data_IF_970997660692
#
_entry.id   IF_970997660692
#
_cell.length_a   1.000
_cell.length_b   1.000
_cell.length_c   1.000
_cell.angle_alpha   90.00
_cell.angle_beta   90.00
_cell.angle_gamma   90.00
#
_symmetry.space_group_name_H-M   'P 1'
#
loop_
_entity.id
_entity.type
_entity.pdbx_description
1 polymer ?
#
# COMPACT_ATOMS: atom_id res chain seq x y z
N UNK A 1 -19.06 -1.06 1.26
CA UNK A 1 -18.44 -0.39 1.82
C UNK A 1 -17.68 -0.70 2.89
N UNK A 2 -16.34 -0.90 2.93
CA UNK A 2 -15.64 -1.16 4.25
C UNK A 2 -14.90 0.27 4.68
N UNK A 3 -15.85 0.64 6.17
CA UNK A 3 -15.35 2.03 6.69
C UNK A 3 -13.94 1.70 7.61
N UNK A 4 -12.78 2.30 7.97
CA UNK A 4 -11.93 2.60 9.08
C UNK A 4 -12.37 3.48 9.84
N UNK A 5 -12.52 3.18 11.19
CA UNK A 5 -12.99 4.38 11.64
C UNK A 5 -11.63 5.06 12.53
N UNK A 6 -11.60 5.79 13.38
CA UNK A 6 -10.42 6.94 13.92
C UNK A 6 -10.11 6.16 15.07
N UNK A 7 -10.50 4.98 15.51
CA UNK A 7 -9.56 4.23 16.34
C UNK A 7 -8.89 3.12 15.62
N UNK A 8 -9.14 2.83 14.70
CA UNK A 8 -8.45 1.53 13.57
C UNK A 8 -7.30 2.11 13.11
N UNK A 9 -6.01 2.56 13.56
CA UNK A 9 -4.74 2.81 13.54
C UNK A 9 -3.78 1.88 13.05
N UNK A 10 -2.86 2.08 12.22
CA UNK A 10 -1.89 0.67 12.04
C UNK A 10 -2.80 -0.05 11.66
N UNK A 11 -3.48 -0.14 10.71
CA UNK A 11 -4.45 -1.06 10.02
C UNK A 11 -3.49 -1.40 8.65
N UNK A 12 -3.04 -2.85 8.52
CA UNK A 12 -2.50 -3.70 7.36
C UNK A 12 -3.60 -4.50 6.37
N UNK A 13 -3.32 -3.96 5.32
CA UNK A 13 -4.07 -4.88 3.98
C UNK A 13 -2.56 -5.29 3.15
N UNK A 14 -3.14 -6.34 2.85
CA UNK A 14 -2.09 -7.07 2.06
C UNK A 14 -2.85 -8.43 0.95
N UNK A 15 -2.56 -7.91 -0.57
CA UNK A 15 -2.91 -9.11 -1.45
C UNK A 15 -4.75 -9.41 -1.53
N UNK A 16 -5.56 -8.43 -1.09
CA UNK A 16 -6.69 -8.22 -1.34
C UNK A 16 -7.35 -7.64 -2.14
N UNK A 17 -8.54 -8.09 -2.71
CA UNK A 17 -9.49 -7.36 -3.56
C UNK A 17 -10.75 -6.91 -3.37
N UNK A 18 -11.33 -5.62 -2.87
CA UNK A 18 -12.34 -5.44 -2.52
C UNK A 18 -13.23 -4.45 -3.73
N UNK A 19 -14.22 -4.89 -4.37
CA UNK A 19 -14.69 -3.96 -5.55
C UNK A 19 -16.88 -4.28 -5.18
N UNK A 20 -16.87 -2.84 -5.52
CA UNK A 20 -18.75 -2.13 -5.58
C UNK A 20 -19.19 -3.04 -6.47
N UNK A 21 -20.15 -3.74 -6.02
CA UNK A 21 -21.27 -4.57 -6.97
C UNK A 21 -21.70 -3.47 -7.77
N UNK A 22 -21.97 -2.49 -7.09
CA UNK A 22 -23.09 -1.26 -8.27
C UNK A 22 -22.72 -1.39 -9.68
N UNK A 23 -21.81 -1.41 -10.06
CA UNK A 23 -21.57 -1.27 -10.89
C UNK A 23 -21.03 0.14 -12.16
N UNK A 24 -20.40 0.39 -13.23
CA UNK A 24 -20.00 1.58 -13.74
C UNK A 24 -20.55 2.72 -13.74
N UNK A 25 -21.15 4.07 -13.48
CA UNK A 25 -21.93 4.96 -13.86
C UNK A 25 -23.33 4.64 -13.07
N UNK A 26 -23.25 3.83 -11.62
CA UNK A 26 -24.44 3.68 -10.86
C UNK A 26 -24.59 4.72 -9.59
N UNK A 27 -23.74 5.47 -9.93
CA UNK A 27 -23.62 6.79 -8.65
C UNK A 27 -21.97 6.38 -7.65
N UNK A 28 -22.30 6.77 -6.44
CA UNK A 28 -21.05 6.91 -5.75
C UNK A 28 -21.53 5.62 -4.99
N UNK A 29 -20.30 5.26 -5.10
CA UNK A 29 -19.72 3.43 -4.56
C UNK A 29 -18.38 3.15 -3.86
N UNK A 30 -17.83 4.35 -2.78
CA UNK A 30 -16.93 3.87 -1.77
C UNK A 30 -16.93 2.28 -1.58
N UNK A 31 -15.19 2.00 -1.98
CA UNK A 31 -15.09 0.83 -1.22
C UNK A 31 -14.54 0.83 0.03
N UNK A 32 -13.47 1.42 0.15
CA UNK A 32 -13.03 1.85 1.28
C UNK A 32 -12.77 3.60 1.73
N UNK A 33 -13.38 3.69 2.71
CA UNK A 33 -13.68 4.97 3.42
C UNK A 33 -12.86 5.02 4.67
N UNK A 34 -11.42 5.37 4.89
CA UNK A 34 -10.61 5.55 5.99
C UNK A 34 -10.13 6.94 6.91
N UNK A 35 -11.22 6.91 7.99
CA UNK A 35 -10.97 7.86 8.82
C UNK A 35 -9.71 7.23 10.17
N UNK A 36 -9.00 6.74 9.99
CA UNK A 36 -7.73 6.24 10.56
C UNK A 36 -7.09 6.72 10.87
N UNK A 37 -5.63 6.60 10.81
CA UNK A 37 -4.54 7.22 10.77
C UNK A 37 -3.30 5.42 10.84
N UNK A 38 -2.44 5.69 9.82
CA UNK A 38 -0.93 4.71 9.25
C UNK A 38 -1.72 3.82 8.71
N UNK A 39 -2.87 3.89 7.85
CA UNK A 39 -3.04 2.67 7.12
C UNK A 39 -1.92 2.22 6.13
N UNK A 40 -1.71 0.68 5.48
CA UNK A 40 -1.09 0.21 4.72
C UNK A 40 -1.67 -0.42 4.26
N UNK A 41 -1.82 -0.38 2.51
CA UNK A 41 -2.25 -1.14 1.93
C UNK A 41 -0.96 -1.46 0.64
N UNK A 42 -0.49 -2.88 0.66
CA UNK A 42 0.13 -3.61 -0.41
C UNK A 42 -0.28 -4.47 -0.99
N UNK A 43 -0.30 -4.44 -2.11
CA UNK A 43 -0.98 -4.81 -3.49
C UNK A 43 -2.25 -5.12 -3.16
N UNK A 44 -3.08 -3.93 -2.74
CA UNK A 44 -4.23 -4.09 -2.32
C UNK A 44 -4.93 -3.37 -3.63
N UNK A 45 -6.38 -4.07 -4.41
CA UNK A 45 -7.13 -4.03 -5.31
C UNK A 45 -8.44 -3.48 -5.23
N UNK A 46 -8.87 -2.42 -4.85
CA UNK A 46 -9.89 -1.70 -5.07
C UNK A 46 -10.74 -0.48 -6.37
N UNK A 47 -11.77 -1.69 -6.59
CA UNK A 47 -12.35 -1.13 -7.73
C UNK A 47 -13.77 -0.66 -7.34
N UNK A 48 -14.21 0.36 -7.96
CA UNK A 48 -15.27 1.18 -7.99
C UNK A 48 -15.35 1.88 -8.98
N UNK A 49 -16.57 3.00 -9.17
CA UNK A 49 -16.60 4.14 -10.44
C UNK A 49 -16.12 5.41 -9.96
N UNK A 50 -17.11 5.81 -8.89
CA UNK A 50 -16.93 6.58 -7.62
C UNK A 50 -16.60 6.75 -6.84
N UNK A 51 -15.32 8.22 -5.96
CA UNK A 51 -14.91 7.63 -4.81
C UNK A 51 -14.59 6.35 -4.46
N UNK A 52 -13.61 5.29 -5.06
CA UNK A 52 -13.28 4.33 -4.49
C UNK A 52 -12.90 4.22 -3.34
N UNK A 53 -11.86 4.82 -3.57
CA UNK A 53 -10.97 5.37 -2.12
C UNK A 53 -10.88 6.91 -1.43
N UNK A 54 -11.48 6.68 -0.15
CA UNK A 54 -11.85 8.12 0.43
C UNK A 54 -10.92 8.07 1.75
N UNK A 55 -9.54 8.88 1.99
CA UNK A 55 -8.65 9.47 3.01
C UNK A 55 -9.95 10.32 3.71
N UNK A 56 -10.20 9.90 4.55
CA UNK A 56 -11.34 10.60 5.75
C UNK A 56 -10.58 11.13 6.98
N UNK A 57 -9.28 11.35 6.87
CA UNK A 57 -8.30 12.08 8.31
C UNK A 57 -7.87 12.84 7.87
N UNK A 58 -8.04 14.29 8.36
CA UNK A 58 -7.05 15.29 7.89
C UNK A 58 -5.72 15.13 8.71
N UNK A 59 -5.49 14.43 9.83
CA UNK A 59 -4.04 14.30 10.27
C UNK A 59 -3.80 12.74 9.76
N UNK A 60 -4.24 11.84 8.87
CA UNK A 60 -4.21 10.35 8.36
C UNK A 60 -2.72 10.82 7.55
N UNK A 61 -2.24 9.90 7.73
CA UNK A 61 -1.15 9.77 7.06
C UNK A 61 -1.44 7.86 6.31
N UNK A 62 -1.39 8.02 4.75
CA UNK A 62 -1.66 6.55 4.36
C UNK A 62 -0.95 6.03 3.16
N UNK A 63 -0.63 4.65 3.26
CA UNK A 63 0.65 4.52 2.07
C UNK A 63 0.07 3.36 1.31
N UNK A 64 0.31 3.48 0.38
CA UNK A 64 0.02 2.49 -0.69
C UNK A 64 0.97 1.55 -1.38
N UNK A 65 1.32 0.78 -1.70
CA UNK A 65 2.21 -0.21 -2.41
C UNK A 65 2.11 -1.11 -3.03
N UNK A 66 1.92 -1.04 -4.39
CA UNK A 66 2.03 -1.83 -5.66
C UNK A 66 0.57 -1.85 -5.46
N UNK A 67 -0.16 -3.04 -6.03
CA UNK A 67 -1.97 -3.13 -6.71
C UNK A 67 -2.29 -2.47 -7.22
N UNK A 68 -3.91 -2.51 -7.67
CA UNK A 68 -4.43 -1.61 -8.76
C UNK A 68 -5.58 -0.77 -8.33
N UNK A 69 -5.69 0.61 -8.28
CA UNK A 69 -6.82 1.30 -7.78
C UNK A 69 -7.63 1.84 -9.31
N UNK A 70 -9.30 1.53 -9.07
CA UNK A 70 -10.12 1.76 -10.53
C UNK A 70 -10.89 2.34 -10.03
N UNK A 71 -11.09 3.23 -10.83
CA UNK A 71 -12.19 4.48 -11.04
C UNK A 71 -12.41 5.54 -12.15
N UNK A 72 -13.64 6.14 -11.97
CA UNK A 72 -13.21 7.40 -13.05
C UNK A 72 -13.48 8.67 -12.28
N UNK A 73 -14.41 8.87 -11.05
CA UNK A 73 -15.14 9.86 -10.55
C UNK A 73 -14.47 10.45 -9.44
N UNK A 74 -13.62 11.35 -9.27
CA UNK A 74 -13.33 11.98 -7.78
C UNK A 74 -12.69 10.32 -7.22
N UNK A 75 -11.82 9.02 -7.39
CA UNK A 75 -11.77 7.81 -7.50
C UNK A 75 -10.86 7.67 -6.33
N UNK A 76 -10.06 8.99 -6.10
CA UNK A 76 -9.14 8.97 -5.07
C UNK A 76 -9.42 10.15 -4.41
N UNK A 77 -9.96 10.36 -2.98
CA UNK A 77 -10.45 11.32 -3.08
C UNK A 77 -10.09 11.22 -1.37
N UNK A 78 -10.13 13.25 -1.16
CA UNK A 78 -10.28 13.23 0.94
C UNK A 78 -9.70 13.82 1.39
N UNK A 79 -8.46 13.46 2.52
CA UNK A 79 -7.94 14.27 3.70
C UNK A 79 -6.91 13.69 3.80
N UNK A 80 -5.81 14.53 4.35
CA UNK A 80 -4.52 13.93 4.46
C UNK A 80 -3.29 14.01 4.12
N UNK A 81 -2.22 12.76 4.46
CA UNK A 81 -1.10 12.31 3.38
C UNK A 81 -1.38 11.09 2.96
N UNK A 82 -1.42 11.23 1.56
CA UNK A 82 -1.77 9.60 0.95
C UNK A 82 -0.39 9.48 -0.29
N UNK A 83 0.58 8.07 -0.02
CA UNK A 83 1.69 8.17 -0.40
C UNK A 83 1.03 6.60 -1.68
N UNK A 84 1.19 6.72 -2.78
CA UNK A 84 0.81 5.73 -3.76
C UNK A 84 2.27 5.03 -4.08
N UNK A 85 2.86 4.15 -3.88
CA UNK A 85 4.14 3.92 -4.43
C UNK A 85 4.27 2.76 -5.35
N UNK A 86 4.32 2.58 -6.70
CA UNK A 86 3.87 2.19 -7.45
C UNK A 86 2.93 1.50 -8.02
N UNK A 87 1.88 2.16 -7.61
CA UNK A 87 0.27 1.90 -8.12
C UNK A 87 -0.03 1.78 -9.33
N UNK A 88 -0.66 0.87 -10.03
CA UNK A 88 -2.24 0.77 -11.02
C UNK A 88 -2.92 1.90 -11.15
N UNK A 89 -2.81 2.84 -11.94
CA UNK A 89 -4.32 3.63 -11.64
C UNK A 89 -4.84 3.34 -12.84
N UNK A 90 -6.26 3.00 -12.39
CA UNK A 90 -7.08 2.89 -13.97
C UNK A 90 -8.07 3.13 -13.87
N UNK A 91 -7.95 4.20 -14.96
CA UNK A 91 -9.05 5.05 -15.46
C UNK A 91 -10.29 4.17 -16.29
N UNK A 92 -11.69 4.64 -15.58
CA UNK A 92 -12.80 3.59 -16.66
C UNK A 92 -13.81 4.76 -17.04
N UNK A 93 -12.92 5.78 -18.07
CA UNK A 93 -13.90 7.22 -18.53
C UNK A 93 -13.09 8.31 -17.79
N UNK A 94 -13.75 9.50 -19.10
CA UNK A 94 -12.93 10.77 -19.06
C UNK A 94 -13.01 11.62 -17.69
N UNK A 95 -13.32 11.65 -16.42
CA UNK A 95 -13.29 12.01 -14.89
C UNK A 95 -12.06 11.74 -14.67
N UNK A 96 -12.16 12.08 -13.30
CA UNK A 96 -10.93 12.81 -12.60
C UNK A 96 -10.19 11.58 -11.79
N UNK A 97 -8.69 11.73 -11.77
CA UNK A 97 -8.25 10.83 -10.50
C UNK A 97 -7.91 10.91 -9.77
N UNK A 98 -7.32 12.00 -8.89
CA UNK A 98 -6.93 12.41 -7.73
C UNK A 98 -8.06 13.65 -7.48
N UNK A 99 -8.52 13.75 -6.19
CA UNK A 99 -9.61 14.87 -5.80
C UNK A 99 -9.34 15.25 -4.00
N UNK A 100 -8.11 15.16 -3.88
CA UNK A 100 -7.55 15.91 -2.87
C UNK A 100 -8.05 17.28 -2.03
N UNK A 101 -8.65 17.35 -0.80
CA UNK A 101 -9.55 18.23 -0.30
C UNK A 101 -8.22 19.14 0.64
N UNK A 102 -7.86 18.66 2.21
CA UNK A 102 -7.07 19.15 2.70
C UNK A 102 -6.26 18.02 2.99
N UNK A 103 -4.89 18.90 2.77
CA UNK A 103 -3.25 17.84 2.96
C UNK A 103 -3.29 17.68 5.28
N UNK A 104 -2.19 16.87 5.48
CA UNK A 104 -1.72 17.35 6.45
C UNK A 104 -0.42 18.06 6.58
N UNK A 105 0.26 17.60 5.53
CA UNK A 105 1.49 18.41 4.91
C UNK A 105 1.71 18.66 3.48
N UNK A 106 1.27 17.48 3.14
CA UNK A 106 2.37 17.36 1.64
C UNK A 106 1.75 16.41 0.78
N UNK A 107 0.19 15.93 1.21
CA UNK A 107 -1.22 15.57 0.14
C UNK A 107 -0.96 14.59 -0.42
N UNK A 108 -1.52 14.25 -1.61
CA UNK A 108 -1.40 12.79 -2.50
C UNK A 108 -0.22 12.65 -3.53
N UNK A 109 0.46 12.28 -2.79
CA UNK A 109 1.58 11.64 -3.95
C UNK A 109 2.05 10.50 -4.86
N UNK A 110 1.90 10.45 -5.82
CA UNK A 110 2.32 9.31 -6.41
C UNK A 110 3.50 9.50 -7.27
N UNK A 111 3.98 8.20 -6.82
CA UNK A 111 5.56 7.70 -7.04
C UNK A 111 5.68 6.36 -7.57
N UNK A 112 6.21 7.20 -8.96
CA UNK A 112 6.17 5.34 -9.72
C UNK A 112 5.15 4.61 -10.17
N UNK A 113 4.24 4.84 -10.25
CA UNK A 113 2.36 4.62 -10.66
C UNK A 113 2.34 4.68 -12.14
N UNK A 114 1.55 3.56 -12.51
CA UNK A 114 1.21 3.83 -13.85
C UNK A 114 -0.08 4.29 -14.11
N UNK A 115 -0.42 5.04 -15.15
CA UNK A 115 -1.84 5.06 -15.51
C UNK A 115 -2.04 4.45 -16.72
N UNK A 116 -3.55 3.43 -16.46
CA UNK A 116 -3.75 2.85 -17.65
C UNK A 116 -4.99 2.73 -17.64
N UNK A 117 -5.24 2.55 -19.20
CA UNK A 117 -7.10 2.54 -19.65
C UNK A 117 -7.52 1.48 -19.44
N UNK A 118 -8.71 1.87 -18.45
CA UNK A 118 -9.70 0.27 -18.02
C UNK A 118 -10.95 0.46 -18.70
N UNK A 119 -11.06 1.44 -19.97
CA UNK A 119 -11.94 1.40 -21.17
C UNK A 119 -12.14 0.59 -22.56
N UNK A 120 -13.47 0.39 -23.11
CA UNK A 120 -12.89 -0.28 -24.57
C UNK A 120 -13.15 0.45 -25.89
N UNK A 121 -13.41 2.32 -25.45
CA UNK A 121 -13.46 3.12 -26.41
C UNK A 121 -12.27 4.14 -26.51
N UNK A 122 -10.89 4.25 -25.67
CA UNK A 122 -9.84 4.84 -25.41
C UNK A 122 -10.16 6.34 -24.76
N UNK A 123 -9.32 6.62 -23.79
CA UNK A 123 -9.70 8.19 -23.33
C UNK A 123 -8.24 8.68 -23.28
N UNK A 124 -7.53 8.69 -24.29
CA UNK A 124 -6.39 9.53 -24.55
C UNK A 124 -6.95 10.96 -24.88
N UNK A 125 -6.23 11.71 -23.80
CA UNK A 125 -6.74 12.91 -24.04
C UNK A 125 -7.99 13.63 -23.22
N UNK A 126 -8.21 12.78 -23.12
CA UNK A 126 -10.22 12.98 -22.38
C UNK A 126 -10.12 13.13 -20.60
N UNK A 127 -9.08 12.71 -19.46
CA UNK A 127 -9.46 12.36 -18.26
C UNK A 127 -8.93 13.78 -18.13
N UNK A 128 -8.83 13.79 -16.71
CA UNK A 128 -7.88 14.66 -15.76
C UNK A 128 -7.60 13.97 -14.63
N UNK A 129 -6.10 14.55 -14.29
CA UNK A 129 -5.13 13.78 -13.36
C UNK A 129 -6.00 14.34 -12.00
N UNK A 130 -6.78 15.16 -11.88
CA UNK A 130 -7.89 15.63 -10.84
C UNK A 130 -8.22 17.01 -10.81
N UNK A 131 -8.55 17.45 -9.51
CA UNK A 131 -9.22 18.64 -9.43
C UNK A 131 -9.33 18.84 -7.75
N UNK A 132 -9.22 20.08 -7.22
CA UNK A 132 -9.32 20.60 -5.83
C UNK A 132 -10.38 20.34 -4.94
N UNK A 133 -10.81 19.30 -4.17
CA UNK A 133 -11.90 19.33 -2.85
C UNK A 133 -12.10 20.20 -2.61
N UNK A 134 -12.74 21.59 -2.19
CA UNK A 134 -12.85 22.38 -1.22
C UNK A 134 -12.04 23.60 -0.91
N UNK A 135 -12.17 24.65 -0.20
CA UNK A 135 -11.10 25.62 0.29
C UNK A 135 -10.43 25.02 0.80
N UNK A 136 -9.23 23.97 1.06
CA UNK A 136 -8.36 23.50 1.78
C UNK A 136 -7.20 23.30 1.35
N UNK A 137 -6.95 24.03 -0.13
CA UNK A 137 -5.64 24.70 -0.42
C UNK A 137 -4.55 23.40 -0.68
N UNK A 138 -5.22 21.92 -1.14
CA UNK A 138 -4.90 20.78 -1.61
C UNK A 138 -3.47 20.37 -2.71
N UNK A 139 -2.90 19.67 -2.40
CA UNK A 139 -1.63 19.04 -3.36
C UNK A 139 -1.53 17.59 -3.46
N UNK A 140 -1.57 17.63 -4.55
CA UNK A 140 -1.42 16.39 -5.31
C UNK A 140 0.02 16.47 -6.66
N UNK A 141 0.62 15.30 -6.67
CA UNK A 141 1.69 15.47 -6.83
C UNK A 141 2.16 14.02 -8.05
N UNK A 142 2.70 13.99 -9.47
CA UNK A 142 2.66 12.64 -10.16
C UNK A 142 4.23 12.42 -10.39
N UNK A 143 5.39 11.92 -9.60
CA UNK A 143 6.48 11.88 -9.81
C UNK A 143 7.18 10.52 -10.80
N UNK A 144 7.60 10.31 -11.31
CA UNK A 144 8.37 9.51 -12.42
C UNK A 144 6.71 8.62 -12.53
N UNK A 145 5.53 8.76 -12.50
CA UNK A 145 4.67 8.31 -13.45
C UNK A 145 4.33 8.30 -15.17
N UNK A 146 4.48 6.68 -14.75
CA UNK A 146 3.89 5.79 -16.33
C UNK A 146 2.54 5.89 -17.00
N UNK A 147 2.65 6.73 -18.42
CA UNK A 147 1.15 7.01 -18.79
C UNK A 147 0.64 6.01 -20.16
N UNK A 148 -0.13 4.89 -19.90
CA UNK A 148 -0.91 4.11 -20.73
C UNK A 148 -1.69 5.04 -21.93
N UNK A 149 -2.43 5.82 -21.28
CA UNK A 149 -3.09 7.08 -21.59
C UNK A 149 -2.78 8.32 -20.95
N UNK A 150 -2.79 9.65 -21.76
CA UNK A 150 -2.41 10.66 -21.43
C UNK A 150 -3.81 11.50 -21.24
N UNK A 151 -3.97 12.64 -19.79
CA UNK A 151 -4.79 13.49 -19.77
C UNK A 151 -5.01 14.52 -20.60
N UNK A 152 -6.02 15.14 -20.76
CA UNK A 152 -6.22 16.83 -21.56
C UNK A 152 -4.59 17.42 -21.60
N UNK A 153 -4.69 18.36 -22.21
CA UNK A 153 -3.23 19.12 -22.25
C UNK A 153 -3.39 20.27 -21.00
N UNK A 154 -4.37 20.06 -20.47
CA UNK A 154 -4.57 21.08 -19.08
C UNK A 154 -4.01 19.99 -17.75
N UNK A 155 -4.25 19.39 -17.57
CA UNK A 155 -4.31 17.82 -17.26
C UNK A 155 -5.05 18.11 -15.56
N UNK A 156 -5.70 19.28 -15.35
CA UNK A 156 -6.35 19.40 -14.01
C UNK A 156 -7.68 20.41 -14.71
N UNK A 157 -8.34 20.21 -13.57
CA UNK A 157 -9.60 20.93 -13.63
C UNK A 157 -10.20 21.62 -12.55
N UNK A 158 -11.38 22.29 -12.60
CA UNK A 158 -11.87 23.13 -11.41
C UNK A 158 -12.43 22.73 -10.25
N UNK A 159 -12.86 23.03 -9.54
CA UNK A 159 -14.58 22.07 -8.41
C UNK A 159 -14.66 23.36 -7.49
N UNK A 160 -16.00 23.96 -7.61
CA UNK A 160 -16.92 24.69 -6.79
C UNK A 160 -15.92 25.87 -6.22
N UNK A 161 -14.91 26.35 -6.95
CA UNK A 161 -13.94 27.63 -6.09
C UNK A 161 -13.04 27.60 -5.57
N UNK A 162 -12.72 26.61 -5.17
CA UNK A 162 -11.66 25.45 -4.59
C UNK A 162 -10.27 25.34 -5.86
N UNK A 163 -9.14 25.99 -4.68
CA UNK A 163 -8.17 26.10 -5.56
C UNK A 163 -6.98 25.09 -5.09
N UNK A 164 -6.10 24.56 -5.55
CA UNK A 164 -4.81 23.98 -4.87
C UNK A 164 -4.04 24.52 -4.41
N UNK A 165 -3.03 24.62 -3.27
CA UNK A 165 -1.47 25.23 -3.18
C UNK A 165 -0.83 24.34 -4.32
N UNK A 166 -0.75 23.08 -4.76
CA UNK A 166 0.60 22.73 -5.71
C UNK A 166 -0.38 21.20 -6.25
N UNK A 167 -0.95 21.51 -7.75
CA UNK A 167 -0.86 20.31 -8.53
C UNK A 167 0.37 20.18 -9.32
N UNK A 168 1.24 19.41 -9.27
CA UNK A 168 2.34 19.03 -10.32
C UNK A 168 3.00 17.73 -10.55
N UNK A 169 3.46 17.56 -11.75
CA UNK A 169 4.15 16.56 -12.17
C UNK A 169 5.34 16.78 -11.80
N UNK A 170 5.88 15.59 -12.45
CA UNK A 170 8.05 15.63 -12.17
C UNK A 170 8.21 14.36 -13.26
N UNK A 171 9.13 14.20 -14.73
CA UNK A 171 9.15 13.13 -15.26
C UNK A 171 8.11 11.99 -15.45
N UNK A 172 7.26 12.83 -16.03
CA UNK A 172 5.67 12.24 -16.69
C UNK A 172 6.33 11.28 -18.02
N UNK A 173 5.70 10.15 -18.34
CA UNK A 173 6.42 9.52 -19.24
C UNK A 173 5.32 8.75 -19.89
N UNK A 174 5.27 8.77 -21.20
CA UNK A 174 4.49 7.01 -21.72
C UNK A 174 4.80 5.92 -21.27
N UNK A 175 4.38 5.01 -21.06
CA UNK A 175 4.63 3.66 -21.11
C UNK A 175 5.94 2.91 -22.39
N UNK A 176 6.01 3.94 -23.20
CA UNK A 176 7.15 3.78 -24.07
C UNK A 176 8.33 4.60 -24.21
N UNK A 177 8.54 5.63 -22.42
CA UNK A 177 9.67 6.09 -22.13
C UNK A 177 9.72 7.59 -23.04
N UNK A 178 8.44 7.87 -23.62
CA UNK A 178 8.58 9.52 -24.47
C UNK A 178 7.87 10.38 -22.94
N UNK A 179 8.26 11.26 -22.80
CA UNK A 179 8.48 12.57 -22.06
C UNK A 179 6.98 12.87 -22.50
N UNK A 180 6.08 13.09 -21.29
CA UNK A 180 4.43 13.89 -21.79
C UNK A 180 5.24 15.61 -21.75
N UNK A 181 4.34 15.99 -22.82
CA UNK A 181 4.24 17.38 -22.61
C UNK A 181 3.49 18.00 -21.42
N UNK A 182 3.95 19.13 -20.91
CA UNK A 182 3.77 19.73 -19.46
C UNK A 182 3.49 20.86 -19.69
N UNK A 183 3.37 21.39 -20.90
CA UNK A 183 3.20 22.72 -21.44
C UNK A 183 2.11 23.55 -21.16
N UNK A 184 1.03 22.85 -21.58
CA UNK A 184 -0.19 23.30 -21.16
C UNK A 184 -0.93 22.67 -19.85
N UNK A 185 0.08 22.46 -18.47
CA UNK A 185 -0.77 22.30 -17.32
C UNK A 185 -1.43 23.69 -16.92
N UNK A 186 -2.64 23.51 -16.27
CA UNK A 186 -3.33 24.37 -15.61
C UNK A 186 -2.94 24.57 -14.31
N UNK A 187 -2.49 25.86 -14.36
CA UNK A 187 -1.69 26.93 -12.92
C UNK A 187 -2.99 27.87 -12.45
N UNK A 188 -3.96 28.56 -13.00
CA UNK A 188 -4.79 29.21 -12.61
C UNK A 188 -6.24 29.42 -12.84
N UNK A 189 -7.10 29.01 -11.61
CA UNK A 189 -8.07 28.35 -11.15
C UNK A 189 -8.67 29.62 -10.58
N UNK A 190 -10.39 29.34 -11.08
CA UNK A 190 -11.29 30.40 -10.79
C UNK A 190 -11.71 30.13 -9.13
N UNK A 191 -11.81 30.74 -8.48
CA UNK A 191 -11.67 30.46 -7.23
C UNK A 191 -13.11 31.60 -6.48
N UNK A 192 -13.50 31.41 -5.97
CA UNK A 192 -14.86 32.01 -5.21
C UNK A 192 -15.46 31.45 -3.78
N UNK A 193 -16.12 31.72 -2.63
CA UNK A 193 -15.95 31.51 -1.47
C UNK A 193 -17.64 31.07 -1.50
N UNK A 194 -18.51 31.56 -2.18
CA UNK A 194 -19.66 31.17 -2.50
C UNK A 194 -20.46 31.09 -3.83
N UNK A 195 -21.54 30.78 -4.37
CA UNK A 195 -22.08 30.82 -5.40
C UNK A 195 -23.83 30.46 -5.33
N UNK A 196 -24.12 31.54 -5.79
CA UNK A 196 -25.39 31.53 -6.00
C UNK A 196 -26.44 31.73 -7.11
N UNK A 197 -27.04 31.07 -8.07
CA UNK A 197 -27.12 31.00 -9.38
C UNK A 197 -25.65 31.17 -10.34
N UNK A 198 -25.47 32.79 -10.78
CA UNK A 198 -24.73 33.44 -11.63
C UNK A 198 -23.96 34.47 -10.31
N UNK A 199 -24.30 34.71 -9.33
CA UNK A 199 -23.64 35.27 -8.41
C UNK A 199 -22.39 34.95 -7.63
N UNK A 200 -21.59 35.34 -7.55
CA UNK A 200 -20.33 34.79 -7.05
C UNK A 200 -20.53 35.59 -5.98
N UNK A 201 -19.69 34.91 -4.96
CA UNK A 201 -19.13 35.96 -3.68
C UNK A 201 -17.24 35.85 -3.39
N UNK A 202 -16.62 36.88 -3.91
CA UNK A 202 -15.23 37.33 -3.69
C UNK A 202 -14.60 36.67 -4.66
N UNK A 203 -15.21 36.59 -6.38
CA UNK A 203 -14.62 35.82 -7.27
C UNK A 203 -12.86 36.25 -7.95
N UNK A 204 -12.23 35.44 -8.13
CA UNK A 204 -10.76 36.23 -8.49
C UNK A 204 -10.42 34.68 -9.02
N UNK A 205 -8.90 35.34 -9.45
CA UNK A 205 -8.56 33.91 -10.35
C UNK A 205 -6.96 33.67 -8.65
N UNK A 206 -7.07 32.48 -8.52
CA UNK A 206 -5.90 32.04 -8.08
C UNK A 206 -4.61 31.31 -8.75
N UNK A 207 -3.74 32.02 -8.70
CA UNK A 207 -2.36 30.93 -9.09
C UNK A 207 -1.52 30.42 -8.28
N UNK A 208 -1.67 28.79 -8.70
CA UNK A 208 -1.19 27.55 -7.85
C UNK A 208 0.54 27.76 -7.94
N UNK A 209 1.48 27.26 -7.34
CA UNK A 209 2.60 26.96 -7.72
C UNK A 209 2.99 26.20 -8.80
N UNK A 210 3.50 25.98 -9.47
CA UNK A 210 3.93 25.73 -10.71
C UNK A 210 4.05 24.06 -10.83
N UNK A 211 3.01 23.41 -11.77
CA UNK A 211 2.69 22.84 -12.35
C UNK A 211 3.74 21.39 -12.84
N UNK A 212 4.90 22.07 -12.73
CA UNK A 212 5.68 21.14 -12.83
C UNK A 212 7.11 21.66 -11.44
N UNK A 213 7.42 20.31 -11.39
CA UNK A 213 8.84 19.80 -10.43
C UNK A 213 9.42 19.55 -10.84
N UNK A 214 10.95 20.61 -9.82
CA UNK A 214 12.20 20.30 -10.32
C UNK A 214 12.76 18.84 -9.93
N UNK A 215 13.94 18.53 -10.44
CA UNK A 215 14.77 17.58 -10.12
C UNK A 215 14.65 17.18 -8.33
N UNK A 216 15.35 18.52 -7.95
CA UNK A 216 15.37 18.99 -6.25
C UNK A 216 13.96 18.67 -5.66
N UNK A 217 13.30 19.41 -6.45
CA UNK A 217 11.76 19.10 -5.68
C UNK A 217 10.93 17.95 -5.29
N UNK A 218 11.28 16.88 -6.60
CA UNK A 218 10.64 15.98 -6.95
C UNK A 218 11.55 14.80 -5.66
N UNK A 219 12.59 15.28 -5.57
CA UNK A 219 13.39 14.28 -4.49
C UNK A 219 13.51 14.10 -3.50
N UNK A 220 12.74 15.65 -2.42
CA UNK A 220 12.49 15.88 -1.76
C UNK A 220 11.36 14.78 -0.94
N UNK A 221 10.34 14.60 -1.79
CA UNK A 221 9.36 13.67 -1.49
C UNK A 221 9.37 12.02 -1.84
N UNK A 222 10.06 11.96 -0.77
CA UNK A 222 10.47 10.35 0.08
C UNK A 222 9.44 9.67 1.12
N UNK A 223 9.52 8.38 1.00
CA UNK A 223 8.44 7.77 2.24
C UNK A 223 9.28 8.36 3.15
N UNK A 224 10.17 8.41 3.62
CA UNK A 224 10.59 9.53 4.93
C UNK A 224 10.38 10.59 4.91
N UNK A 225 10.44 11.87 4.00
CA UNK A 225 9.78 12.77 4.29
C UNK A 225 8.24 12.80 4.33
N UNK A 226 7.67 12.04 3.76
CA UNK A 226 6.26 12.46 3.78
C UNK A 226 5.22 11.59 4.61
N UNK A 227 5.74 10.22 4.96
CA UNK A 227 5.16 9.30 5.84
C UNK A 227 5.55 9.47 7.58
N UNK A 228 7.16 9.76 7.66
CA UNK A 228 7.29 10.21 8.35
C UNK A 228 7.04 10.51 9.70
N UNK A 229 6.22 11.85 9.65
CA UNK A 229 5.96 12.66 10.82
C UNK A 229 6.49 13.44 11.83
N UNK A 230 6.21 13.36 12.90
CA UNK A 230 6.70 13.44 14.21
C UNK A 230 7.40 12.53 14.95
N UNK A 231 6.70 10.98 14.79
CA UNK A 231 6.76 10.00 15.35
C UNK A 231 7.60 9.12 14.72
N UNK A 232 8.63 9.20 13.11
CA UNK A 232 9.37 8.57 12.46
C UNK A 232 8.98 7.23 11.77
N UNK A 233 7.23 7.10 11.65
CA UNK A 233 6.49 6.37 10.76
C UNK A 233 6.97 6.03 9.69
N UNK A 234 7.43 4.52 9.49
CA UNK A 234 8.28 3.70 8.18
C UNK A 234 7.09 2.95 7.80
N UNK A 235 6.02 2.98 6.90
CA UNK A 235 5.53 1.93 6.14
C UNK A 235 5.99 0.78 5.63
N UNK A 236 7.18 1.31 5.22
CA UNK A 236 7.92 -0.13 4.58
C UNK A 236 8.80 -0.53 5.41
N UNK A 237 8.89 -0.34 6.20
CA UNK A 237 9.10 -1.55 7.35
C UNK A 237 8.12 -2.78 7.92
N UNK A 238 7.08 -2.22 7.81
CA UNK A 238 5.96 -3.06 8.13
C UNK A 238 5.64 -3.74 6.73
N UNK A 239 5.96 -3.45 5.58
CA UNK A 239 5.57 -4.15 4.63
C UNK A 239 7.07 -5.03 4.36
N UNK A 240 7.88 -4.78 5.45
CA UNK A 240 9.06 -6.59 4.89
C UNK A 240 8.59 -7.42 5.07
N UNK A 241 8.39 -8.53 4.05
CA UNK A 241 8.02 -10.24 4.09
C UNK A 241 8.93 -10.37 5.21
N UNK A 242 8.74 -11.57 5.68
CA UNK A 242 8.77 -12.47 6.10
C UNK A 242 9.88 -13.55 5.35
N UNK A 243 11.08 -14.02 5.39
CA UNK A 243 11.90 -14.61 4.31
C UNK A 243 11.21 -16.18 4.22
N UNK A 244 10.95 -16.96 2.37
CA UNK A 244 10.43 -17.91 2.47
C UNK A 244 10.60 -18.59 3.22
N UNK A 245 9.84 -19.97 3.38
CA UNK A 245 10.27 -21.27 4.25
C UNK A 245 11.37 -22.11 3.35
N UNK A 246 12.27 -22.76 4.61
CA UNK A 246 13.22 -23.43 3.35
C UNK A 246 12.91 -24.92 4.12
N UNK A 247 13.24 -25.74 3.08
CA UNK A 247 13.08 -27.44 3.48
C UNK A 247 11.44 -27.55 3.60
N UNK A 248 10.77 -27.25 2.79
CA UNK A 248 9.72 -27.50 2.74
C UNK A 248 9.33 -28.72 2.07
N UNK A 249 8.59 -29.95 3.04
CA UNK A 249 9.05 -31.56 2.34
C UNK A 249 7.16 -32.06 2.51
N UNK A 250 7.30 -33.14 1.71
CA UNK A 250 6.24 -33.74 2.13
C UNK A 250 6.35 -35.17 2.41
N UNK A 251 6.27 -35.69 3.25
CA UNK A 251 6.45 -37.07 3.30
C UNK A 251 5.28 -37.93 3.70
N UNK A 252 4.39 -38.53 3.27
CA UNK A 252 3.02 -39.12 3.61
C UNK A 252 2.19 -37.95 3.23
N UNK A 253 1.72 -37.99 4.05
CA UNK A 253 0.50 -37.18 4.36
C UNK A 253 0.59 -35.76 5.89
N UNK A 254 2.45 -35.79 5.60
CA UNK A 254 2.71 -34.84 6.57
C UNK A 254 3.56 -33.55 6.16
N UNK A 255 2.70 -32.05 5.92
CA UNK A 255 4.26 -31.12 5.27
C UNK A 255 4.94 -30.93 6.79
N UNK A 256 6.32 -30.61 6.26
CA UNK A 256 6.90 -29.82 7.38
C UNK A 256 8.04 -28.78 6.48
N UNK A 257 8.65 -28.18 7.07
CA UNK A 257 9.97 -27.32 6.61
C UNK A 257 10.77 -26.53 8.03
N UNK A 258 11.87 -25.71 7.64
CA UNK A 258 12.60 -25.21 8.68
C UNK A 258 12.35 -23.85 9.29
N UNK A 259 12.15 -24.29 10.87
CA UNK A 259 12.15 -22.88 11.36
C UNK A 259 13.09 -22.43 11.48
N UNK A 260 14.43 -21.84 10.37
CA UNK A 260 15.75 -21.19 10.74
C UNK A 260 15.38 -19.85 10.94
N UNK A 261 14.27 -18.93 10.19
CA UNK A 261 14.21 -17.50 10.37
C UNK A 261 12.89 -17.41 11.51
N UNK A 262 12.97 -16.10 12.01
CA UNK A 262 11.58 -15.82 12.64
C UNK A 262 10.72 -15.41 11.73
N UNK A 263 9.42 -16.44 12.27
CA UNK A 263 7.99 -16.41 11.78
C UNK A 263 7.00 -16.09 13.03
N UNK A 264 6.18 -15.46 12.51
CA UNK A 264 5.30 -15.33 13.94
C UNK A 264 4.41 -16.92 13.87
N UNK A 265 3.60 -17.03 12.14
CA UNK A 265 3.05 -17.76 12.04
C UNK A 265 3.27 -18.12 10.28
N UNK A 266 2.70 -19.26 9.87
CA UNK A 266 2.71 -19.87 8.58
C UNK A 266 1.45 -20.11 8.07
N UNK A 267 1.39 -19.33 6.94
CA UNK A 267 0.15 -20.01 5.76
C UNK A 267 0.36 -21.05 5.13
N UNK A 268 -0.39 -22.13 4.75
CA UNK A 268 -0.14 -23.52 4.54
C UNK A 268 -1.31 -23.01 3.65
N UNK A 269 -0.76 -23.59 2.01
CA UNK A 269 -1.49 -23.22 0.95
C UNK A 269 -1.47 -24.40 0.04
N UNK A 270 -2.51 -24.26 -0.70
CA UNK A 270 -3.15 -25.66 -1.80
C UNK A 270 -3.48 -25.61 -2.77
N UNK A 271 -2.57 -26.11 -4.00
CA UNK A 271 -3.02 -25.12 -5.18
C UNK A 271 -2.98 -24.00 -5.15
N UNK A 272 -1.89 -22.99 -4.46
CA UNK A 272 -1.89 -22.08 -4.44
C UNK A 272 -2.83 -21.06 -3.63
N UNK A 273 -3.54 -21.69 -2.74
CA UNK A 273 -4.78 -20.60 -2.11
C UNK A 273 -4.33 -21.12 -0.64
N UNK A 274 -4.14 -20.21 -0.02
CA UNK A 274 -4.49 -20.38 1.63
C UNK A 274 -5.22 -21.12 1.69
N UNK A 275 -5.34 -21.97 2.52
CA UNK A 275 -6.12 -23.16 3.47
C UNK A 275 -6.07 -23.06 4.61
N UNK A 276 -5.26 -22.64 5.62
CA UNK A 276 -4.65 -23.02 6.86
C UNK A 276 -3.80 -21.75 7.32
N UNK A 277 -3.54 -21.57 9.17
CA UNK A 277 -2.86 -21.19 9.37
C UNK A 277 -1.81 -21.97 10.56
N UNK A 278 -0.18 -22.28 10.62
CA UNK A 278 -0.08 -22.97 12.15
C UNK A 278 1.14 -22.10 12.65
N UNK A 279 1.16 -21.91 13.59
CA UNK A 279 2.51 -21.51 14.42
C UNK A 279 3.54 -23.17 14.86
N UNK A 280 3.41 -24.09 14.19
CA UNK A 280 4.17 -25.20 14.14
C UNK A 280 4.38 -25.35 12.56
N UNK A 281 6.06 -25.46 12.58
CA UNK A 281 6.84 -25.69 10.94
C UNK A 281 5.84 -27.68 10.61
N UNK A 282 4.87 -27.97 10.68
CA UNK A 282 4.74 -28.98 10.04
C UNK A 282 2.80 -28.92 9.94
N UNK A 283 2.42 -29.87 8.90
CA UNK A 283 0.60 -29.43 8.64
C UNK A 283 0.53 -30.82 8.39
N UNK A 284 -0.41 -31.48 8.62
CA UNK A 284 -1.26 -32.71 8.05
C UNK A 284 -1.91 -32.37 6.62
N UNK A 285 -1.59 -32.88 5.17
CA UNK A 285 -2.47 -32.47 4.47
C UNK A 285 -3.53 -33.05 4.44
N UNK A 286 -4.51 -32.93 3.60
CA UNK A 286 -6.09 -33.90 3.57
C UNK A 286 -6.36 -34.48 1.93
N UNK A 287 -4.88 -34.00 1.04
CA UNK A 287 -4.67 -34.76 -0.16
C UNK A 287 -3.03 -34.72 -0.63
N UNK A 288 -1.98 -35.56 -0.26
CA UNK A 288 -1.00 -35.80 -0.70
C UNK A 288 -0.69 -35.29 -2.17
N UNK A 289 -1.53 -35.43 -3.46
CA UNK A 289 -1.91 -35.21 -4.56
C UNK A 289 -1.72 -33.97 -5.29
N UNK A 290 -2.08 -32.85 -4.58
CA UNK A 290 -2.35 -31.59 -4.74
C UNK A 290 -0.64 -30.87 -4.34
N UNK A 291 -0.68 -29.82 -4.99
CA UNK A 291 0.50 -29.40 -5.20
C UNK A 291 0.65 -27.93 -3.34
N UNK A 292 1.76 -28.32 -2.57
CA UNK A 292 1.34 -27.69 -1.73
C UNK A 292 2.49 -26.73 -1.86
N UNK A 293 2.66 -25.70 -0.72
CA UNK A 293 3.25 -24.55 -0.51
C UNK A 293 3.40 -23.89 1.16
N UNK A 294 4.21 -23.21 1.69
CA UNK A 294 4.54 -22.60 2.71
C UNK A 294 4.85 -21.07 2.63
N UNK A 295 4.14 -20.38 3.51
CA UNK A 295 4.38 -19.09 3.31
C UNK A 295 4.58 -18.69 4.66
N UNK A 296 5.83 -17.68 5.46
CA UNK A 296 5.77 -17.57 6.36
C UNK A 296 5.25 -15.91 6.69
N UNK A 297 4.92 -15.56 7.61
CA UNK A 297 4.54 -14.28 8.29
C UNK A 297 5.33 -13.61 9.71
N UNK A 298 5.71 -12.54 9.94
CA UNK A 298 6.20 -11.45 10.69
C UNK A 298 5.15 -10.78 11.58
N UNK A 299 5.71 -10.07 12.44
CA UNK A 299 4.78 -9.55 13.16
C UNK A 299 4.79 -8.16 12.46
N UNK A 300 5.42 -7.91 11.42
CA UNK A 300 4.66 -6.76 10.81
C UNK A 300 4.16 -7.01 9.31
N UNK A 301 3.39 -7.71 9.66
CA UNK A 301 2.07 -8.07 9.06
C UNK A 301 2.09 -8.56 7.69
N UNK A 302 3.71 -8.74 7.48
CA UNK A 302 3.59 -9.54 5.80
C UNK A 302 3.73 -10.89 5.45
N UNK A 303 2.91 -11.50 4.76
CA UNK A 303 3.26 -12.82 4.23
C UNK A 303 3.94 -12.72 3.56
N UNK A 304 5.45 -13.38 3.39
CA UNK A 304 6.71 -13.69 2.74
C UNK A 304 6.45 -14.78 0.75
N UNK A 305 7.45 -14.93 0.43
CA UNK A 305 7.13 -15.57 -0.68
C UNK A 305 6.65 -17.17 -0.24
N UNK A 306 5.97 -17.90 -1.16
CA UNK A 306 5.82 -18.89 -0.62
C UNK A 306 6.93 -20.02 -1.37
N UNK A 307 7.10 -21.11 -0.61
CA UNK A 307 7.84 -22.16 -1.12
C UNK A 307 7.06 -23.65 -1.43
N UNK A 308 7.29 -23.81 -2.48
CA UNK A 308 6.44 -25.07 -2.86
C UNK A 308 7.16 -26.68 -2.12
N UNK A 309 6.75 -27.77 -1.88
CA UNK A 309 6.68 -28.51 -0.86
C UNK A 309 7.40 -29.86 -2.26
N UNK A 310 8.65 -29.93 -2.17
CA UNK A 310 9.20 -31.12 -2.84
C UNK A 310 8.76 -32.50 -2.18
N UNK A 311 8.07 -33.35 -2.78
CA UNK A 311 8.20 -34.89 -2.60
C UNK A 311 9.24 -35.48 -2.20
N UNK A 312 9.44 -35.79 -1.03
CA UNK A 312 10.33 -37.09 -1.27
C UNK A 312 9.74 -38.60 -1.69
N UNK A 313 10.54 -39.23 -2.61
CA UNK A 313 10.47 -40.34 -3.07
C UNK A 313 11.73 -41.63 -2.71
N UNK A 314 11.65 -41.24 -1.80
CA UNK A 314 13.47 -42.22 -1.46
C UNK A 314 13.43 -42.77 0.33
N UNK A 315 13.96 -43.38 0.46
CA UNK A 315 14.47 -43.64 1.85
C UNK A 315 15.20 -42.35 2.80
N UNK A 316 14.37 -42.25 4.03
CA UNK A 316 15.05 -41.26 5.02
C UNK A 316 16.39 -41.80 5.40
N UNK A 317 17.23 -40.95 5.43
CA UNK A 317 18.05 -41.17 6.51
C UNK A 317 17.46 -40.40 7.68
N UNK A 318 17.73 -41.01 8.67
CA UNK A 318 17.25 -40.48 9.73
C UNK A 318 17.87 -39.34 10.72
N UNK A 319 17.93 -38.50 9.78
CA UNK A 319 18.56 -37.14 10.75
C UNK A 319 17.16 -36.81 11.89
N UNK A 320 18.23 -36.53 13.08
CA UNK A 320 17.44 -36.48 14.24
C UNK A 320 17.18 -34.89 14.05
N UNK A 321 16.22 -34.01 13.70
CA UNK A 321 15.66 -33.00 13.91
C UNK A 321 15.83 -32.63 15.22
N UNK A 322 16.37 -31.78 15.89
CA UNK A 322 16.89 -31.12 17.05
C UNK A 322 15.51 -29.93 16.80
N UNK A 323 14.49 -29.62 17.81
CA UNK A 323 13.14 -28.79 17.62
C UNK A 323 13.73 -27.64 18.62
N UNK A 324 13.24 -26.39 18.62
CA UNK A 324 13.41 -25.57 19.86
C UNK A 324 12.48 -26.07 20.65
N UNK A 325 12.65 -26.49 21.81
CA UNK A 325 12.05 -26.71 22.92
C UNK A 325 11.59 -25.70 23.89
N UNK A 326 12.04 -24.81 24.12
CA UNK A 326 12.32 -23.29 24.84
C UNK A 326 12.57 -21.99 23.81
N UNK A 327 11.85 -20.99 24.07
CA UNK A 327 13.02 -19.77 23.82
C UNK A 327 12.47 -18.60 25.36
N UNK A 328 14.14 -18.47 25.99
CA UNK A 328 13.45 -17.51 26.69
C UNK A 328 14.46 -15.99 26.44
N UNK A 329 14.37 -15.00 26.87
CA UNK A 329 14.52 -13.40 26.74
C UNK A 329 15.13 -12.46 28.05
N UNK A 330 16.13 -12.15 27.47
CA UNK A 330 16.79 -11.84 28.52
C UNK A 330 17.61 -10.49 27.93
N UNK A 331 17.52 -9.08 29.10
CA UNK A 331 18.30 -8.25 28.32
C UNK A 331 19.60 -8.09 28.98
N UNK A 332 20.59 -7.29 28.63
CA UNK A 332 21.84 -7.02 28.69
C UNK A 332 22.40 -7.72 30.46
N UNK A 333 21.25 -7.28 31.29
CA UNK A 333 21.87 -6.90 32.40
C UNK A 333 21.59 -8.42 32.71
N UNK A 334 20.66 -9.53 32.19
CA UNK A 334 20.21 -11.07 32.77
C UNK A 334 18.99 -10.82 33.04
N UNK A 335 18.46 -10.38 33.10
CA UNK A 335 16.92 -10.28 33.68
C UNK A 335 16.57 -10.62 32.41
N UNK A 336 14.94 -11.85 32.55
CA UNK A 336 14.47 -12.41 32.06
C UNK A 336 13.22 -11.52 31.77
N UNK A 337 13.18 -11.43 30.36
CA UNK A 337 11.62 -10.59 29.94
C UNK A 337 10.52 -11.63 28.99
N UNK A 338 9.59 -11.26 29.20
CA UNK A 338 8.24 -12.57 28.27
C UNK A 338 7.75 -11.41 27.00
N UNK A 339 9.00 -10.58 26.43
CA UNK A 339 8.79 -9.75 25.13
C UNK A 339 9.92 -9.09 24.72
N UNK A 340 10.29 -8.80 23.64
CA UNK A 340 11.56 -7.72 23.15
C UNK A 340 10.97 -6.75 23.63
N UNK A 341 12.35 -5.90 24.34
CA UNK A 341 12.28 -4.55 24.47
C UNK A 341 13.27 -3.32 23.88
N UNK A 342 13.04 -2.44 23.94
CA UNK A 342 14.16 -1.59 23.21
C UNK A 342 15.07 -1.57 23.48
N UNK A 343 16.40 -1.56 22.65
CA UNK A 343 17.81 -1.60 22.99
C UNK A 343 18.30 -3.40 22.64
N UNK A 344 19.07 -3.75 23.57
CA UNK A 344 19.33 -4.84 22.81
C UNK A 344 18.68 -6.03 24.26
N UNK A 345 18.68 -7.01 23.14
CA UNK A 345 18.06 -8.19 23.99
C UNK A 345 18.91 -9.23 23.34
N UNK A 346 18.68 -11.13 24.27
CA UNK A 346 19.63 -12.02 24.39
C UNK A 346 18.40 -13.30 24.72
N UNK A 347 18.28 -13.75 23.31
CA UNK A 347 16.95 -14.48 22.87
C UNK A 347 18.13 -16.24 22.92
N UNK A 348 17.76 -16.54 24.01
CA UNK A 348 18.70 -17.91 24.20
C UNK A 348 17.01 -19.12 23.79
N UNK A 349 17.15 -19.70 22.68
CA UNK A 349 16.80 -20.95 22.49
C UNK A 349 17.15 -22.61 23.24
N UNK A 350 16.34 -23.11 24.15
CA UNK A 350 16.84 -24.45 24.27
C UNK A 350 16.28 -25.16 23.41
N UNK A 351 16.93 -26.31 22.75
CA UNK A 351 16.87 -27.67 21.96
C UNK A 351 16.38 -28.48 22.36
N UNK A 352 15.89 -29.68 21.19
CA UNK A 352 15.49 -31.13 22.14
C UNK A 352 16.50 -31.84 22.52
N UNK A 353 17.41 -32.00 22.01
CA UNK A 353 18.49 -32.58 22.03
C UNK A 353 19.43 -31.61 23.47
N UNK A 354 18.63 -31.01 24.11
CA UNK A 354 19.33 -30.08 25.21
C UNK A 354 20.73 -29.06 25.18
N UNK A 355 21.00 -28.81 23.57
CA UNK A 355 21.54 -27.80 23.36
C UNK A 355 21.21 -26.46 23.30
N UNK A 356 21.77 -25.21 23.33
CA UNK A 356 21.43 -23.90 23.35
C UNK A 356 22.27 -23.14 22.43
N UNK A 357 21.06 -22.07 21.94
CA UNK A 357 21.29 -21.37 20.79
C UNK A 357 20.87 -20.10 21.65
N UNK A 358 22.26 -18.91 21.38
CA UNK A 358 21.83 -17.59 21.95
C UNK A 358 21.94 -16.84 20.86
N UNK A 359 21.14 -16.37 20.59
CA UNK A 359 20.84 -14.46 19.61
C UNK A 359 20.97 -12.92 20.30
N UNK A 360 21.88 -12.20 19.60
CA UNK A 360 21.54 -10.72 19.94
C UNK A 360 20.50 -10.37 19.19
N UNK A 361 19.55 -9.75 19.39
CA UNK A 361 18.55 -8.98 18.71
C UNK A 361 18.54 -7.45 19.40
N UNK A 362 18.91 -6.54 18.16
CA UNK A 362 18.60 -5.06 18.82
C UNK A 362 16.86 -4.28 18.21
N UNK A 363 16.56 -4.01 18.89
CA UNK A 363 15.32 -3.05 18.58
C UNK A 363 15.56 -1.75 19.10
N UNK A 364 15.45 -0.90 17.56
CA UNK A 364 15.52 0.39 17.48
C UNK A 364 14.14 1.00 18.65
#
# INVERSE_FOLDING_TARGET
VLSLESGATNTYFQDIKMYSSMGDGKGRDIVLNDKSNKTICKNVNLWAYQDTYVSNNQKGRFYFEGGILRGNTDYLCGKGDVYYNNVDLVMCGTGYLAVPSQPTKYGYIFKDCTIKDGTTTGINGKYKLGRPWGKGTPIALFIDTKMEVIPTAAGWDEMSGGYPKRFAEYNSTTTTGTAVDLSGRKQVYDAYDAKDGDNYTNRRNETAESPVLTAEEAAFYTIETVMGGDDDWDPTAATEQASAPTNVKMTGSNLTWDNSNYALLWAVCKNGKIVDFTVEPTYAVDDASATWSVRAANEMGGLGEATEATTSTGIEEVATSTHVLSTKIYTTDGVQVSKLQKGINIVVKTMTDGSKKTNKIIIK
#
